data_IF_707686330483
#
_entry.id   IF_707686330483
#
_cell.length_a   1.000
_cell.length_b   1.000
_cell.length_c   1.000
_cell.angle_alpha   90.00
_cell.angle_beta   90.00
_cell.angle_gamma   90.00
#
_symmetry.space_group_name_H-M   'P 1'
#
loop_
_entity.id
_entity.type
_entity.pdbx_description
1 polymer ?
#
# COMPACT_ATOMS: atom_id res chain seq x y z
N UNK A 1 -6.21 3.33 -6.85
CA UNK A 1 -5.14 2.98 -5.53
C UNK A 1 -6.00 3.75 -4.27
N UNK A 2 -6.22 2.52 -3.08
CA UNK A 2 -6.68 2.77 -1.61
C UNK A 2 -5.42 3.58 -1.39
N UNK A 3 -5.89 4.20 0.21
CA UNK A 3 -4.91 4.49 0.76
C UNK A 3 -4.46 3.75 2.25
N UNK A 4 -5.60 2.50 2.34
CA UNK A 4 -4.72 1.45 2.80
C UNK A 4 -4.01 0.69 2.19
N UNK A 5 -3.89 0.67 0.86
CA UNK A 5 -3.08 0.18 0.07
C UNK A 5 -1.28 0.42 0.47
N UNK A 6 -1.43 2.08 0.47
CA UNK A 6 -0.48 3.05 0.74
C UNK A 6 0.04 2.58 2.28
N UNK A 7 -0.99 2.85 3.19
CA UNK A 7 -0.94 2.55 4.17
C UNK A 7 0.37 0.92 4.69
N UNK A 8 -0.19 -0.13 3.97
CA UNK A 8 0.90 -1.49 4.48
C UNK A 8 2.00 -0.98 3.70
N UNK A 9 2.04 -0.36 2.93
CA UNK A 9 3.86 -0.22 2.25
C UNK A 9 4.45 0.24 3.34
N UNK A 10 3.56 1.52 4.07
CA UNK A 10 4.43 2.50 5.01
C UNK A 10 4.50 1.23 6.47
N UNK A 11 3.65 0.93 6.36
CA UNK A 11 3.82 -0.19 7.82
C UNK A 11 4.97 -1.22 7.31
N UNK A 12 4.88 -1.72 6.29
CA UNK A 12 5.93 -2.77 5.64
C UNK A 12 7.22 -2.02 5.97
N UNK A 13 7.55 -0.72 5.36
CA UNK A 13 9.07 0.21 5.97
C UNK A 13 9.29 0.13 7.41
N UNK A 14 8.43 0.48 7.82
CA UNK A 14 8.51 0.87 9.25
C UNK A 14 8.81 -0.84 10.45
N UNK A 15 7.89 -2.26 9.75
CA UNK A 15 8.73 -3.54 10.38
C UNK A 15 9.59 -3.95 9.97
N UNK A 16 10.74 -3.57 8.87
CA UNK A 16 11.72 -3.76 8.10
C UNK A 16 12.96 -2.52 8.66
N UNK A 17 12.61 -1.75 9.14
CA UNK A 17 13.24 -0.46 9.34
C UNK A 17 12.60 0.09 10.55
N UNK A 18 12.66 -0.64 11.64
CA UNK A 18 11.76 0.15 12.87
C UNK A 18 12.57 0.84 13.31
N UNK A 19 11.61 1.91 13.57
CA UNK A 19 12.14 3.43 14.18
C UNK A 19 12.83 3.59 15.78
N UNK A 20 13.93 3.61 16.24
CA UNK A 20 14.76 3.76 17.19
C UNK A 20 15.27 2.15 17.32
N UNK A 21 14.89 1.23 16.47
CA UNK A 21 15.80 0.18 16.75
C UNK A 21 17.29 0.03 16.59
N UNK A 22 17.85 -0.55 17.70
CA UNK A 22 19.30 -1.04 17.91
C UNK A 22 19.81 -2.31 17.25
N UNK A 23 19.06 -3.17 16.92
CA UNK A 23 18.75 -4.23 16.14
C UNK A 23 17.78 -4.28 15.07
N UNK A 24 18.22 -4.58 13.54
CA UNK A 24 17.77 -4.58 12.23
C UNK A 24 16.98 -6.19 12.27
N UNK A 25 15.76 -6.38 11.78
CA UNK A 25 14.94 -7.76 11.38
C UNK A 25 15.91 -8.40 9.61
N UNK A 26 16.76 -7.50 9.39
CA UNK A 26 17.03 -7.74 7.82
C UNK A 26 18.37 -7.36 7.70
N UNK A 27 19.39 -8.07 6.75
CA UNK A 27 20.65 -7.13 6.69
C UNK A 27 20.82 -5.77 5.83
N UNK A 28 19.69 -5.22 5.53
CA UNK A 28 19.53 -4.17 4.82
C UNK A 28 19.49 -3.32 5.88
N UNK A 29 19.45 -3.40 7.08
CA UNK A 29 19.15 -2.24 8.41
C UNK A 29 18.16 -1.24 8.10
N UNK A 30 19.08 0.21 8.32
CA UNK A 30 18.36 1.23 7.59
C UNK A 30 17.56 1.52 6.02
N UNK A 31 18.64 0.70 5.37
CA UNK A 31 18.49 0.85 3.91
C UNK A 31 17.28 0.30 3.49
N UNK A 32 16.01 0.82 3.74
CA UNK A 32 14.91 0.20 3.36
C UNK A 32 14.46 1.60 3.06
N UNK A 33 14.12 1.68 1.49
CA UNK A 33 13.45 2.91 1.22
C UNK A 33 12.32 2.53 0.39
N UNK A 34 11.68 3.74 0.41
CA UNK A 34 9.67 3.90 0.11
C UNK A 34 9.86 4.75 -1.46
N UNK A 35 9.39 3.44 -2.11
CA UNK A 35 8.75 4.14 -3.42
C UNK A 35 9.99 4.75 -4.37
N UNK A 36 11.04 4.53 -3.67
CA UNK A 36 12.18 4.95 -4.60
C UNK A 36 13.52 4.13 -4.46
N UNK A 37 14.03 3.84 -5.43
CA UNK A 37 15.90 3.72 -5.69
C UNK A 37 17.02 4.02 -4.37
N UNK A 38 17.61 3.36 -3.58
CA UNK A 38 18.81 4.00 -3.07
C UNK A 38 19.71 4.60 -4.14
N UNK A 39 20.25 5.69 -3.06
CA UNK A 39 20.97 6.67 -4.03
C UNK A 39 22.67 5.78 -3.77
N UNK A 40 23.50 6.58 -4.28
CA UNK A 40 25.18 6.04 -4.28
C UNK A 40 25.87 6.34 -2.72
N UNK A 41 25.55 7.50 -2.24
CA UNK A 41 25.33 8.16 -0.75
C UNK A 41 25.32 7.00 0.06
N UNK A 42 24.29 5.76 -0.39
CA UNK A 42 23.88 4.86 1.16
C UNK A 42 24.72 3.69 0.94
N UNK A 43 25.19 3.82 -0.10
CA UNK A 43 26.00 2.44 -0.81
C UNK A 43 27.51 1.99 0.76
N UNK A 44 27.79 1.40 1.38
CA UNK A 44 28.90 0.93 2.09
C UNK A 44 30.25 0.91 1.37
N UNK A 45 30.94 1.72 1.00
CA UNK A 45 31.93 2.03 0.06
C UNK A 45 33.37 1.36 0.92
N UNK A 46 33.12 0.53 1.73
CA UNK A 46 33.97 -0.41 2.40
C UNK A 46 33.35 -2.00 2.07
N UNK A 47 32.71 -2.29 1.27
CA UNK A 47 31.91 -3.51 0.92
C UNK A 47 31.77 -3.60 -0.39
N UNK A 48 32.14 -5.30 -0.51
CA UNK A 48 31.81 -5.42 -1.66
C UNK A 48 30.03 -5.08 -2.75
N UNK A 49 29.25 -5.56 -1.10
CA UNK A 49 28.17 -4.98 -2.17
C UNK A 49 27.34 -4.44 -0.84
N UNK A 50 26.03 -3.69 -0.79
CA UNK A 50 25.44 -2.97 0.33
C UNK A 50 24.05 -3.74 0.45
N UNK A 51 23.44 -4.80 1.22
CA UNK A 51 22.37 -5.32 1.36
C UNK A 51 21.29 -3.96 1.35
N UNK A 52 19.83 -3.62 0.51
CA UNK A 52 19.23 -2.69 0.47
C UNK A 52 17.60 -3.33 -0.25
N UNK A 53 16.90 -2.61 0.40
CA UNK A 53 15.11 -3.06 0.48
C UNK A 53 14.64 -1.82 -0.22
N UNK A 54 13.85 -2.00 -1.40
CA UNK A 54 13.21 -0.73 -2.24
C UNK A 54 10.93 -1.53 -1.98
N UNK A 55 10.68 -0.66 -1.40
CA UNK A 55 8.94 -0.83 -1.44
C UNK A 55 8.18 -0.50 -1.90
N UNK A 56 7.34 -1.08 -2.96
CA UNK A 56 6.62 -0.25 -3.74
C UNK A 56 5.32 -1.01 -3.70
N UNK A 57 3.78 -0.11 -4.14
CA UNK A 57 2.56 -0.76 -4.16
C UNK A 57 2.42 -0.45 -5.40
N UNK A 58 2.64 -2.38 -5.83
CA UNK A 58 2.59 -2.73 -7.48
C UNK A 58 1.02 -2.41 -7.90
N UNK A 59 0.09 -2.97 -7.27
CA UNK A 59 -1.27 -3.12 -7.85
C UNK A 59 -2.32 -2.19 -6.08
N UNK A 60 -3.24 -2.16 -6.28
CA UNK A 60 -4.47 -1.97 -5.97
C UNK A 60 -5.70 -1.83 -6.08
N UNK A 61 -6.63 -2.90 -5.73
CA UNK A 61 -8.17 -3.07 -6.05
C UNK A 61 -9.27 -3.04 -4.78
N UNK A 62 -10.36 -2.11 -5.11
CA UNK A 62 -11.45 -2.38 -4.18
C UNK A 62 -12.20 -2.79 -5.29
N UNK A 63 -12.51 -3.53 -5.04
CA UNK A 63 -13.01 -5.10 -5.71
C UNK A 63 -14.51 -5.04 -5.96
N UNK A 64 -15.17 -4.44 -6.72
CA UNK A 64 -17.21 -4.68 -6.83
C UNK A 64 -17.07 -6.00 -7.05
N UNK A 65 -18.20 -6.74 -6.44
CA UNK A 65 -19.09 -8.18 -6.93
C UNK A 65 -19.57 -7.65 -8.01
N UNK A 66 -20.19 -8.40 -9.02
CA UNK A 66 -20.74 -7.98 -10.78
C UNK A 66 -22.03 -6.72 -10.21
N UNK A 67 -22.57 -6.69 -11.29
CA UNK A 67 -23.49 -5.21 -11.57
C UNK A 67 -25.16 -5.82 -10.57
N UNK A 68 -25.42 -6.59 -9.74
CA UNK A 68 -26.47 -6.71 -9.59
C UNK A 68 -26.01 -6.73 -8.06
N UNK A 69 -24.78 -6.97 -7.56
CA UNK A 69 -24.94 -6.82 -6.20
C UNK A 69 -24.82 -5.31 -4.95
N UNK A 70 -25.59 -4.88 -4.26
CA UNK A 70 -25.61 -3.83 -3.28
C UNK A 70 -24.27 -3.23 -3.45
N UNK A 71 -23.72 -2.08 -2.52
CA UNK A 71 -22.74 -1.60 -1.62
C UNK A 71 -22.42 -1.86 -0.15
N UNK A 72 -21.99 -2.83 0.18
CA UNK A 72 -21.52 -3.40 1.34
C UNK A 72 -20.32 -3.11 1.30
N UNK A 73 -19.78 -2.95 2.71
CA UNK A 73 -18.62 -2.44 3.43
C UNK A 73 -18.04 -4.09 2.63
N UNK A 74 -16.43 -3.86 2.12
CA UNK A 74 -15.49 -4.72 1.33
C UNK A 74 -14.03 -4.49 1.99
N UNK A 75 -13.40 -5.91 1.28
CA UNK A 75 -11.89 -5.51 1.80
C UNK A 75 -11.67 -5.32 0.44
N UNK A 76 -10.31 -4.51 -0.06
CA UNK A 76 -9.45 -4.30 -1.22
C UNK A 76 -8.40 -5.76 -1.12
N UNK A 77 -7.63 -5.63 -2.30
CA UNK A 77 -6.82 -6.42 -2.32
C UNK A 77 -5.62 -5.30 -2.80
N UNK A 78 -4.22 -5.64 -2.32
CA UNK A 78 -3.02 -5.20 -2.74
C UNK A 78 -2.18 -5.91 -3.26
N UNK A 79 -1.07 -5.65 -4.09
CA UNK A 79 -0.03 -6.20 -3.94
C UNK A 79 1.54 -5.52 -3.69
N UNK A 80 1.70 -5.58 -2.29
CA UNK A 80 3.40 -4.58 -2.16
C UNK A 80 4.68 -5.72 -2.69
N UNK A 81 5.23 -5.15 -3.60
CA UNK A 81 6.61 -5.25 -3.88
C UNK A 81 7.79 -4.94 -3.49
N UNK A 82 8.35 -5.98 -2.71
CA UNK A 82 9.56 -5.97 -2.28
C UNK A 82 10.57 -5.81 -2.84
N UNK A 83 11.60 -5.37 -3.44
CA UNK A 83 12.78 -5.57 -4.68
C UNK A 83 13.94 -5.59 -3.49
N UNK A 84 14.77 -6.65 -3.70
CA UNK A 84 15.53 -6.76 -2.41
C UNK A 84 16.97 -6.80 -3.41
N UNK A 85 17.84 -6.07 -3.00
CA UNK A 85 19.37 -5.82 -4.02
C UNK A 85 20.41 -6.25 -3.00
N UNK A 86 21.74 -6.64 -3.69
CA UNK A 86 22.74 -6.43 -3.21
C UNK A 86 23.80 -4.89 -4.26
N UNK A 87 23.33 -3.91 -3.66
CA UNK A 87 23.59 -2.42 -4.83
C UNK A 87 25.24 -2.45 -4.52
N UNK A 88 25.28 -1.85 -5.49
CA UNK A 88 27.06 -1.58 -5.78
C UNK A 88 27.24 -0.38 -6.76
N UNK A 89 28.27 0.23 -6.34
CA UNK A 89 28.52 1.55 -7.11
C UNK A 89 29.19 0.99 -8.15
N UNK A 90 28.91 1.64 -9.48
CA UNK A 90 29.18 1.03 -10.88
C UNK A 90 29.49 1.96 -11.15
N UNK A 91 30.50 1.89 -12.53
CA UNK A 91 31.27 3.29 -13.30
C UNK A 91 30.36 3.08 -14.24
N UNK A 92 29.57 4.18 -15.05
CA UNK A 92 29.99 3.96 -16.69
C UNK A 92 30.45 5.55 -17.03
N UNK A 93 30.03 5.80 -18.57
CA UNK A 93 30.63 6.59 -19.36
C UNK A 93 29.62 8.10 -18.53
N UNK A 94 28.88 7.92 -18.11
CA UNK A 94 27.74 9.50 -17.56
C UNK A 94 27.88 9.31 -16.06
N UNK A 95 28.92 8.52 -15.22
CA UNK A 95 29.62 8.89 -13.89
C UNK A 95 29.19 7.53 -13.12
N UNK A 96 29.31 7.78 -11.71
CA UNK A 96 29.07 6.55 -10.37
C UNK A 96 27.73 6.22 -10.94
N UNK A 97 27.00 5.54 -11.12
CA UNK A 97 25.46 4.51 -10.58
C UNK A 97 25.28 3.57 -9.84
N UNK A 98 24.15 3.53 -9.27
CA UNK A 98 23.82 2.19 -8.25
C UNK A 98 23.32 1.01 -9.40
N UNK A 99 24.25 -0.32 -9.28
CA UNK A 99 23.77 -1.58 -10.20
C UNK A 99 23.67 -2.48 -9.06
N UNK A 100 23.15 -3.88 -9.57
CA UNK A 100 22.96 -5.03 -8.52
C UNK A 100 23.73 -6.36 -9.66
N UNK A 101 24.35 -5.69 -9.81
CA UNK A 101 25.44 -6.71 -10.88
C UNK A 101 26.66 -6.86 -9.95
N UNK A 102 26.30 -7.36 -9.04
CA UNK A 102 27.84 -8.47 -8.24
C UNK A 102 28.86 -9.20 -8.75
N UNK A 103 29.35 -9.11 -9.97
CA UNK A 103 30.57 -9.82 -10.33
C UNK A 103 29.95 -10.95 -10.27
N UNK A 104 31.01 -12.06 -10.33
CA UNK A 104 31.04 -13.53 -9.81
C UNK A 104 30.71 -14.12 -8.33
N UNK A 105 30.69 -13.36 -7.66
CA UNK A 105 30.80 -13.71 -6.32
C UNK A 105 29.54 -15.20 -6.18
N UNK A 106 29.78 -16.59 -5.61
CA UNK A 106 29.31 -17.41 -5.89
C UNK A 106 28.38 -17.12 -4.13
N UNK A 107 28.88 -16.23 -3.18
CA UNK A 107 28.14 -16.07 -1.95
C UNK A 107 26.80 -15.11 -2.23
N UNK A 108 26.89 -13.64 -3.02
CA UNK A 108 26.16 -13.57 -3.13
C UNK A 108 24.47 -13.41 -2.95
N UNK A 109 24.46 -14.84 -3.96
CA UNK A 109 23.38 -15.54 -4.37
C UNK A 109 22.71 -16.06 -2.79
N UNK A 110 23.91 -16.25 -2.18
CA UNK A 110 22.91 -16.79 -0.86
C UNK A 110 22.78 -16.34 0.09
N UNK A 111 23.31 -14.92 -0.08
CA UNK A 111 23.30 -14.03 1.16
C UNK A 111 21.63 -12.76 0.46
N UNK A 112 21.47 -12.65 -0.83
CA UNK A 112 20.48 -12.25 -1.09
C UNK A 112 19.08 -13.54 -0.81
N UNK A 113 19.13 -14.74 -1.14
CA UNK A 113 18.31 -15.64 -0.75
C UNK A 113 18.16 -15.43 0.71
N UNK A 114 19.03 -15.28 1.83
CA UNK A 114 18.82 -14.82 3.16
C UNK A 114 18.26 -13.65 3.71
N UNK A 115 18.47 -12.92 2.90
CA UNK A 115 17.99 -11.09 2.64
C UNK A 115 16.13 -11.28 2.78
N UNK A 116 15.51 -11.99 1.40
CA UNK A 116 14.74 -12.27 1.22
C UNK A 116 13.71 -12.83 2.35
N UNK A 117 14.39 -14.31 2.80
CA UNK A 117 14.01 -14.84 3.99
C UNK A 117 14.05 -14.42 5.22
N UNK A 118 14.96 -13.42 5.32
CA UNK A 118 14.40 -12.78 6.45
C UNK A 118 13.54 -11.55 6.04
N UNK A 119 12.87 -11.21 4.99
CA UNK A 119 11.97 -9.86 5.02
C UNK A 119 10.73 -11.10 5.18
N UNK A 120 10.39 -11.99 4.69
CA UNK A 120 9.00 -12.63 4.58
C UNK A 120 8.95 -13.11 6.17
N UNK A 121 10.27 -13.60 6.96
CA UNK A 121 10.24 -13.89 8.09
C UNK A 121 9.76 -12.31 9.21
N UNK A 122 10.17 -11.20 9.24
CA UNK A 122 9.70 -10.19 9.53
C UNK A 122 8.74 -9.70 9.71
N UNK A 123 7.83 -9.65 7.84
CA UNK A 123 6.51 -9.25 7.85
C UNK A 123 5.77 -10.43 8.19
N UNK A 124 5.76 -11.28 8.00
CA UNK A 124 4.68 -12.70 8.59
C UNK A 124 4.27 -13.21 9.86
N UNK A 125 5.56 -13.18 10.23
CA UNK A 125 6.29 -13.92 11.86
C UNK A 125 6.59 -13.24 12.60
N UNK A 126 7.83 -12.08 12.30
CA UNK A 126 8.82 -11.87 13.32
C UNK A 126 8.15 -10.60 13.77
N UNK A 127 8.95 -10.49 15.29
CA UNK A 127 8.15 -8.94 16.14
C UNK A 127 7.87 -7.70 15.45
N UNK A 128 8.59 -7.42 14.71
CA UNK A 128 8.93 -5.93 14.31
C UNK A 128 7.66 -6.01 13.20
N UNK A 129 7.27 -7.18 12.67
CA UNK A 129 6.01 -7.42 11.84
C UNK A 129 4.81 -6.58 11.94
N UNK A 130 4.50 -6.77 13.70
CA UNK A 130 3.34 -6.19 14.18
C UNK A 130 2.56 -5.51 13.50
N UNK A 131 3.19 -3.90 13.24
CA UNK A 131 2.42 -2.98 12.78
C UNK A 131 1.82 -3.64 11.22
N UNK A 132 2.84 -3.84 10.52
CA UNK A 132 2.28 -4.54 8.99
C UNK A 132 1.25 -5.63 8.67
N UNK A 133 1.09 -6.87 9.98
CA UNK A 133 0.13 -7.67 9.93
C UNK A 133 -1.31 -7.17 10.95
N UNK A 134 -1.26 -5.82 11.40
CA UNK A 134 -2.70 -4.90 11.67
C UNK A 134 -3.14 -4.64 10.55
N UNK A 135 -2.00 -3.83 9.15
CA UNK A 135 -2.25 -2.67 8.23
C UNK A 135 -3.17 -4.22 7.46
N UNK A 136 -2.53 -5.33 7.18
CA UNK A 136 -3.58 -6.34 6.29
C UNK A 136 -4.25 -7.63 6.80
N UNK A 137 -5.39 -7.60 6.59
CA UNK A 137 -6.78 -8.85 6.72
C UNK A 137 -5.53 -10.27 6.85
N UNK A 138 -4.85 -10.55 5.41
CA UNK A 138 -4.43 -11.52 5.30
C UNK A 138 -3.37 -11.25 4.39
N UNK A 139 -1.85 -11.74 4.43
CA UNK A 139 -0.98 -12.53 3.16
C UNK A 139 -1.79 -13.30 2.79
N UNK A 140 -2.19 -13.29 1.44
CA UNK A 140 -2.24 -15.03 0.55
C UNK A 140 -1.77 -15.45 -0.10
N UNK A 141 -0.45 -14.79 -1.05
CA UNK A 141 0.44 -15.18 -1.38
C UNK A 141 1.80 -14.56 -1.21
N UNK A 142 3.05 -14.90 -1.34
CA UNK A 142 4.19 -14.53 -2.20
C UNK A 142 4.93 -15.28 -3.04
N UNK A 143 5.27 -14.30 -4.08
CA UNK A 143 5.87 -14.41 -4.99
C UNK A 143 7.57 -13.95 -5.39
N UNK A 144 8.68 -14.89 -5.54
CA UNK A 144 9.85 -14.51 -5.47
C UNK A 144 10.17 -14.56 -7.39
N UNK A 145 10.76 -13.76 -7.61
CA UNK A 145 11.16 -13.41 -9.27
C UNK A 145 12.55 -12.82 -8.92
N UNK A 146 13.32 -13.74 -9.31
CA UNK A 146 14.73 -13.10 -9.72
C UNK A 146 15.24 -12.58 -11.12
N UNK A 147 16.22 -11.74 -10.97
CA UNK A 147 16.43 -11.13 -12.12
C UNK A 147 18.04 -11.79 -12.64
N UNK A 148 18.19 -12.76 -13.53
CA UNK A 148 19.05 -13.69 -14.56
C UNK A 148 18.86 -13.47 -16.02
N UNK A 149 19.88 -13.50 -17.15
CA UNK A 149 19.15 -13.19 -18.65
C UNK A 149 20.75 -14.31 -18.30
N UNK A 150 20.83 -15.42 -18.12
CA UNK A 150 21.57 -16.90 -17.89
C UNK A 150 22.31 -16.47 -19.31
N UNK A 151 22.14 -16.80 -20.64
CA UNK A 151 22.22 -16.56 -22.01
C UNK A 151 23.05 -15.52 -22.58
N UNK A 152 23.06 -14.28 -21.57
CA UNK A 152 23.80 -13.22 -21.51
C UNK A 152 24.99 -12.39 -20.67
N UNK A 153 25.15 -13.96 -19.91
CA UNK A 153 25.89 -14.04 -18.96
C UNK A 153 25.66 -13.03 -17.77
N UNK A 154 24.58 -12.40 -17.45
CA UNK A 154 23.81 -11.44 -17.11
C UNK A 154 23.76 -11.73 -15.88
N UNK A 155 23.72 -11.38 -14.18
CA UNK A 155 22.93 -11.80 -13.31
C UNK A 155 23.08 -10.87 -12.10
N UNK A 156 21.93 -10.56 -12.01
CA UNK A 156 21.31 -9.20 -10.62
C UNK A 156 21.32 -9.80 -9.63
N UNK A 157 22.13 -9.34 -9.02
CA UNK A 157 21.80 -9.73 -7.39
C UNK A 157 20.45 -8.87 -7.17
N UNK A 158 19.30 -9.41 -7.79
CA UNK A 158 18.06 -8.82 -7.43
C UNK A 158 17.03 -9.45 -6.97
N UNK A 159 16.23 -9.95 -6.51
CA UNK A 159 14.66 -10.49 -6.41
C UNK A 159 13.42 -9.77 -5.98
N UNK A 160 12.72 -9.26 -6.72
CA UNK A 160 11.28 -8.71 -6.59
C UNK A 160 10.24 -9.75 -5.71
N UNK A 161 10.01 -9.53 -4.89
CA UNK A 161 9.01 -10.70 -3.99
C UNK A 161 7.50 -9.63 -3.67
N UNK A 162 6.64 -10.16 -4.05
CA UNK A 162 5.06 -9.69 -4.10
C UNK A 162 4.37 -10.37 -3.33
N UNK A 163 4.26 -9.61 -2.31
CA UNK A 163 2.77 -10.01 -1.18
C UNK A 163 1.52 -9.26 -1.73
N UNK A 164 0.46 -10.93 -2.00
CA UNK A 164 -0.50 -10.60 -2.18
C UNK A 164 -1.31 -10.22 -1.53
N UNK A 165 -1.71 -9.17 -0.56
CA UNK A 165 -2.37 -8.76 0.61
C UNK A 165 -4.17 -8.59 0.53
N UNK A 166 -4.60 -9.23 1.39
CA UNK A 166 -6.22 -8.57 1.39
C UNK A 166 -6.19 -7.68 2.46
N UNK A 167 -6.85 -6.66 2.42
CA UNK A 167 -6.53 -5.51 3.07
C UNK A 167 -8.49 -4.74 3.26
N UNK A 168 -8.36 -4.18 4.44
CA UNK A 168 -9.77 -3.88 4.49
C UNK A 168 -9.99 -2.05 3.58
N UNK A 169 -11.04 -1.74 3.10
CA UNK A 169 -11.17 -0.72 2.93
C UNK A 169 -11.05 0.37 3.49
N UNK A 170 -11.11 1.84 2.75
CA UNK A 170 -10.77 2.77 3.29
C UNK A 170 -12.34 3.68 3.75
N UNK A 171 -12.33 3.89 5.25
CA UNK A 171 -13.82 3.97 5.31
C UNK A 171 -13.35 5.86 6.11
N UNK A 172 -14.17 6.51 5.30
CA UNK A 172 -14.26 8.20 5.91
C UNK A 172 -15.04 8.62 6.67
N UNK A 173 -14.84 9.78 7.32
CA UNK A 173 -15.88 9.84 8.30
C UNK A 173 -15.78 11.17 8.00
N UNK A 174 -17.09 11.60 8.62
CA UNK A 174 -17.44 13.57 8.15
C UNK A 174 -16.57 14.11 8.74
N UNK A 175 -15.62 14.08 9.97
CA UNK A 175 -14.74 14.71 10.53
C UNK A 175 -13.69 15.18 10.03
N UNK A 176 -13.27 14.59 8.41
CA UNK A 176 -12.13 14.60 8.03
C UNK A 176 -10.63 13.79 8.67
N UNK A 177 -9.82 14.07 8.05
CA UNK A 177 -8.28 13.47 8.61
C UNK A 177 -8.62 12.09 7.63
N UNK A 178 -7.66 11.53 8.23
CA UNK A 178 -6.98 9.90 7.75
C UNK A 178 -8.72 8.64 8.17
N UNK A 179 -8.60 8.04 7.13
CA UNK A 179 -10.01 7.34 7.23
C UNK A 179 -9.16 6.14 7.63
N UNK A 180 -10.48 5.47 8.37
CA UNK A 180 -9.85 4.01 8.94
C UNK A 180 -9.36 2.72 8.19
N UNK A 181 -8.45 2.01 7.64
CA UNK A 181 -7.59 1.79 9.49
C UNK A 181 -6.55 2.70 9.47
N UNK A 182 -6.11 3.55 8.87
CA UNK A 182 -4.85 4.33 8.51
C UNK A 182 -4.91 5.32 10.04
N UNK A 183 -6.16 6.22 10.36
CA UNK A 183 -5.83 6.58 11.70
C UNK A 183 -5.94 6.19 13.28
N UNK A 184 -6.05 4.81 12.73
CA UNK A 184 -5.12 3.49 13.93
C UNK A 184 -4.07 2.85 13.62
N UNK A 185 -3.91 3.07 12.96
CA UNK A 185 -2.57 2.43 12.72
C UNK A 185 -1.29 3.66 12.92
N UNK A 186 -1.55 5.11 12.31
CA UNK A 186 -1.07 6.05 12.55
C UNK A 186 -0.70 6.11 14.06
N UNK A 187 -2.34 5.92 15.04
CA UNK A 187 -2.13 6.08 16.45
C UNK A 187 -0.65 4.97 16.86
N UNK A 188 -0.45 3.40 16.46
CA UNK A 188 0.05 3.28 17.17
C UNK A 188 1.89 3.00 16.42
N UNK A 189 2.23 4.21 15.38
CA UNK A 189 3.64 4.20 14.80
C UNK A 189 3.99 5.19 16.11
N UNK A 190 5.80 4.62 16.45
CA UNK A 190 6.65 5.65 16.99
C UNK A 190 6.17 7.24 16.41
N UNK A 191 6.34 8.32 17.39
CA UNK A 191 6.30 9.82 16.75
C UNK A 191 7.47 10.62 15.79
N UNK A 192 8.62 9.66 15.77
CA UNK A 192 9.70 10.31 15.65
C UNK A 192 9.84 9.28 13.57
N UNK A 193 8.12 8.08 13.93
CA UNK A 193 8.38 7.81 12.54
C UNK A 193 8.42 8.18 11.20
N UNK A 194 9.01 7.87 9.72
CA UNK A 194 8.86 8.03 8.76
C UNK A 194 7.44 8.13 8.30
N UNK A 195 7.04 6.51 8.62
CA UNK A 195 5.62 5.99 8.46
C UNK A 195 4.74 7.05 8.66
N UNK A 196 4.57 7.58 10.06
CA UNK A 196 3.62 8.12 10.79
C UNK A 196 3.52 9.70 10.38
N UNK A 197 4.83 10.32 9.86
CA UNK A 197 4.78 11.48 9.48
C UNK A 197 4.27 11.56 8.46
N UNK A 198 4.63 10.82 6.89
CA UNK A 198 3.60 10.49 5.83
C UNK A 198 2.18 10.33 6.15
N UNK A 199 2.00 9.58 7.07
CA UNK A 199 0.35 9.69 7.08
C UNK A 199 -0.28 10.82 7.69
N UNK A 200 0.20 11.33 8.01
CA UNK A 200 -0.39 12.83 8.96
C UNK A 200 0.14 13.91 7.83
N UNK A 201 1.27 13.87 6.90
CA UNK A 201 1.06 14.15 5.71
C UNK A 201 -0.47 14.25 4.87
N UNK A 202 -0.19 13.26 4.89
CA UNK A 202 -1.68 12.99 4.02
C UNK A 202 -3.01 13.58 4.17
N UNK A 203 -2.84 13.12 5.71
CA UNK A 203 -4.14 13.50 6.64
C UNK A 203 -5.05 14.99 6.42
N UNK A 204 -3.69 15.77 6.26
CA UNK A 204 -3.76 16.93 5.72
C UNK A 204 -4.77 17.31 4.39
N UNK A 205 -4.65 16.26 3.39
CA UNK A 205 -5.75 16.46 2.38
C UNK A 205 -7.18 16.27 2.55
N UNK A 206 -7.17 15.84 3.83
CA UNK A 206 -8.75 15.25 3.96
C UNK A 206 -9.39 16.32 4.97
N UNK A 207 -10.15 17.51 4.47
CA UNK A 207 -10.82 18.26 4.98
C UNK A 207 -11.70 17.78 6.03
N UNK A 208 -12.70 18.38 6.81
CA UNK A 208 -13.70 18.13 7.60
C UNK A 208 -14.62 18.58 5.83
N UNK A 209 -16.09 17.95 6.00
CA UNK A 209 -16.91 18.17 5.01
C UNK A 209 -18.48 18.36 5.86
N UNK A 210 -19.15 19.30 5.75
CA UNK A 210 -20.49 19.51 5.81
C UNK A 210 -20.94 18.52 5.46
N UNK A 211 -22.41 18.02 5.99
CA UNK A 211 -23.09 16.75 5.22
C UNK A 211 -23.67 17.23 4.71
N UNK A 212 -23.61 16.52 3.48
CA UNK A 212 -24.34 17.03 2.43
C UNK A 212 -26.14 16.74 2.23
N UNK A 213 -26.66 17.73 1.78
CA UNK A 213 -28.11 17.40 2.03
C UNK A 213 -28.35 16.07 1.65
N UNK A 214 -29.16 15.36 2.90
CA UNK A 214 -29.76 14.03 1.82
C UNK A 214 -30.93 14.32 1.43
N UNK A 215 -30.71 13.73 0.14
CA UNK A 215 -31.88 13.51 -0.94
C UNK A 215 -33.01 13.64 -0.09
N UNK A 216 -33.67 13.81 0.28
CA UNK A 216 -35.00 13.45 0.93
C UNK A 216 -36.56 13.40 -0.69
N UNK A 217 -36.04 13.94 -1.28
CA UNK A 217 -37.08 13.68 -2.74
C UNK A 217 -36.16 13.92 -3.76
N UNK A 218 -36.64 13.20 -4.95
CA UNK A 218 -36.23 12.93 -6.06
C UNK A 218 -37.64 13.02 -7.21
N UNK A 219 -37.22 14.00 -7.67
CA UNK A 219 -38.76 14.18 -8.69
C UNK A 219 -38.34 13.33 -10.43
N UNK A 220 -39.05 12.77 -11.02
CA UNK A 220 -38.82 12.17 -12.11
C UNK A 220 -40.10 12.74 -12.82
N UNK A 221 -39.16 13.15 -14.44
CA UNK A 221 -40.14 13.36 -15.06
C UNK A 221 -40.07 12.48 -15.95
N UNK A 222 -41.28 11.31 -16.36
CA UNK A 222 -41.27 10.31 -17.09
C UNK A 222 -42.11 11.25 -18.44
N UNK A 223 -41.99 11.51 -19.64
CA UNK A 223 -42.64 11.62 -20.40
C UNK A 223 -43.27 10.90 -21.20
N UNK A 224 -44.27 9.63 -20.34
CA UNK A 224 -45.37 8.47 -21.29
C UNK A 224 -46.59 9.02 -20.75
N UNK A 225 -46.95 9.55 -22.44
CA UNK A 225 -48.56 10.14 -23.15
C UNK A 225 -48.51 11.24 -21.84
N UNK A 226 -47.18 12.14 -21.64
CA UNK A 226 -48.45 13.84 -20.94
C UNK A 226 -48.46 13.19 -19.01
N UNK A 227 -48.30 12.13 -18.33
CA UNK A 227 -47.96 12.60 -16.97
C UNK A 227 -46.92 12.49 -16.46
N UNK A 228 -46.77 13.22 -15.42
CA UNK A 228 -45.92 13.82 -14.54
C UNK A 228 -45.85 13.47 -13.33
N UNK A 229 -44.88 12.40 -12.61
CA UNK A 229 -45.08 12.09 -11.12
C UNK A 229 -44.47 12.34 -10.47
N UNK A 230 -44.12 12.29 -9.19
CA UNK A 230 -43.23 12.45 -8.04
C UNK A 230 -43.17 11.32 -6.83
N UNK A 231 -42.23 11.40 -6.19
CA UNK A 231 -42.15 10.16 -5.03
C UNK A 231 -41.10 10.56 -4.24
N UNK A 232 -41.27 10.51 -3.00
CA UNK A 232 -40.18 10.68 -1.89
C UNK A 232 -41.90 10.81 -0.31
N UNK A 233 -41.22 11.31 0.41
CA UNK A 233 -42.07 11.04 2.00
C UNK A 233 -43.23 12.01 1.41
N UNK A 234 -44.17 11.31 2.55
CA UNK A 234 -45.45 12.23 1.90
C UNK A 234 -45.95 13.80 2.61
N UNK A 235 -45.19 14.26 3.04
CA UNK A 235 -44.72 16.17 3.45
C UNK A 235 -43.72 16.52 1.90
N UNK A 236 -43.20 15.71 1.62
CA UNK A 236 -42.59 16.35 0.24
C UNK A 236 -42.80 16.53 -1.17
N UNK A 237 -43.74 15.59 -1.31
CA UNK A 237 -44.88 15.51 -2.69
C UNK A 237 -46.30 16.30 -2.87
N UNK A 238 -45.83 17.32 -3.42
CA UNK A 238 -47.76 17.83 -4.16
C UNK A 238 -48.50 17.10 -4.49
N UNK A 239 -49.55 16.60 -3.39
CA UNK A 239 -50.40 15.50 -3.89
C UNK A 239 -50.76 16.07 -5.89
N UNK A 240 -51.13 14.86 -6.42
CA UNK A 240 -52.09 14.97 -7.53
C UNK A 240 -52.59 13.29 -6.49
N UNK A 241 -53.60 13.39 -6.22
CA UNK A 241 -53.96 11.69 -5.81
C UNK A 241 -55.67 12.56 -5.88
N UNK A 242 -56.30 12.83 -6.34
CA UNK A 242 -58.01 13.00 -6.02
C UNK A 242 -57.95 11.81 -5.08
N UNK A 243 -59.07 12.30 -4.00
CA UNK A 243 -59.57 11.30 -3.55
C UNK A 243 -60.44 10.35 -4.21
N UNK A 244 -59.57 8.95 -4.18
CA UNK A 244 -60.77 8.07 -4.32
C UNK A 244 -61.43 7.74 -3.48
N UNK A 245 -62.47 7.99 -3.37
CA UNK A 245 -63.53 7.46 -2.67
C UNK A 245 -63.96 6.44 -2.69
N UNK A 246 -64.46 5.37 -1.43
CA UNK A 246 -64.61 4.54 -1.16
C UNK A 246 -65.92 3.66 -2.32
#
# INVERSE_FOLDING_TARGET
MTIAAELVRLAAVESLSPTGASAFPTLARERVFDSRRPLLDMLDAGKEYTPVLSLFTRKSESARRGAGQGSVARNGRTVIEVVAELAVASKDEDGPFVDAMVGSDPKARIVLAALCAQVRFALTAGPTGTIFRRAVIAVEGIDEEGFAVPELGLRWQRTTMLFDCLIPDDEFTAVGGLPQPAAQIAAMLPDDSYAKATLLSMAAQFGSADPLPVLDTFAFETKVNGVSGQAGPSAAVSPPFADIGD
#
